data_IF_020684458929
#
_entry.id   IF_020684458929
#
_cell.length_a   1.000
_cell.length_b   1.000
_cell.length_c   1.000
_cell.angle_alpha   90.00
_cell.angle_beta   90.00
_cell.angle_gamma   90.00
#
_symmetry.space_group_name_H-M   'P 1'
#
loop_
_entity.id
_entity.type
_entity.pdbx_description
1 polymer ?
#
# COMPACT_ATOMS: atom_id res chain seq x y z
N UNK A 1 28.96 -43.06 -42.78
CA UNK A 1 28.63 -41.52 -42.15
C UNK A 1 27.52 -40.57 -42.59
N UNK A 2 26.77 -40.75 -41.59
CA UNK A 2 25.29 -40.00 -41.71
C UNK A 2 25.09 -38.80 -41.12
N UNK A 3 25.62 -37.59 -41.98
CA UNK A 3 25.48 -36.34 -41.35
C UNK A 3 24.20 -35.77 -41.17
N UNK A 4 24.18 -35.98 -39.43
CA UNK A 4 22.58 -35.03 -38.95
C UNK A 4 22.58 -33.38 -39.06
N UNK A 5 22.21 -32.87 -40.40
CA UNK A 5 22.33 -31.66 -39.93
C UNK A 5 20.71 -31.18 -38.52
N UNK A 6 21.36 -30.49 -37.70
CA UNK A 6 20.95 -29.90 -36.71
C UNK A 6 20.28 -29.24 -37.12
N UNK A 7 19.22 -28.56 -36.70
CA UNK A 7 18.04 -27.83 -37.28
C UNK A 7 18.03 -27.18 -35.92
N UNK A 8 18.64 -25.48 -36.38
CA UNK A 8 18.76 -24.37 -34.77
C UNK A 8 17.05 -24.27 -35.10
N UNK A 9 16.60 -24.81 -33.76
CA UNK A 9 15.10 -24.38 -33.63
C UNK A 9 15.20 -22.92 -32.48
N UNK A 10 15.43 -21.89 -33.78
CA UNK A 10 14.95 -20.83 -33.34
C UNK A 10 13.76 -20.38 -33.03
N UNK A 11 13.44 -20.56 -31.53
CA UNK A 11 12.60 -19.85 -31.35
C UNK A 11 12.43 -18.27 -31.30
N UNK A 12 11.12 -17.98 -32.45
CA UNK A 12 10.92 -16.91 -32.71
C UNK A 12 10.64 -16.20 -31.65
N UNK A 13 11.80 -15.83 -30.81
CA UNK A 13 11.97 -14.51 -29.76
C UNK A 13 11.49 -13.24 -30.45
N UNK A 14 10.57 -12.84 -31.17
CA UNK A 14 10.94 -11.17 -32.04
C UNK A 14 10.89 -10.12 -30.75
N UNK A 15 11.98 -9.43 -30.86
CA UNK A 15 12.22 -8.53 -29.80
C UNK A 15 11.20 -7.26 -30.10
N UNK A 16 10.57 -7.30 -28.77
CA UNK A 16 9.61 -6.32 -28.68
C UNK A 16 10.00 -4.79 -28.95
N UNK A 17 9.77 -4.46 -29.47
CA UNK A 17 10.47 -2.96 -30.11
C UNK A 17 10.50 -2.56 -28.29
N UNK A 18 11.28 -1.96 -27.97
CA UNK A 18 11.32 -1.03 -26.30
C UNK A 18 10.35 -0.01 -26.07
N UNK A 19 9.38 0.39 -27.13
CA UNK A 19 8.51 1.57 -27.09
C UNK A 19 7.11 0.61 -26.61
N UNK A 20 6.99 -1.18 -27.22
CA UNK A 20 5.64 -1.49 -26.91
C UNK A 20 6.06 -1.70 -25.28
N UNK A 21 7.12 -2.13 -25.07
CA UNK A 21 6.86 -2.92 -23.41
C UNK A 21 6.66 -1.76 -22.50
N UNK A 22 6.97 -0.37 -22.67
CA UNK A 22 6.51 0.61 -22.15
C UNK A 22 5.01 1.04 -22.02
N UNK A 23 4.48 0.59 -23.11
CA UNK A 23 2.94 0.96 -23.01
C UNK A 23 2.00 -0.52 -22.24
N UNK A 24 2.45 -1.63 -21.81
CA UNK A 24 2.28 -2.35 -21.42
C UNK A 24 2.18 -2.91 -20.35
N UNK A 25 3.53 -1.91 -19.96
CA UNK A 25 3.75 -1.83 -18.09
C UNK A 25 2.85 -0.75 -17.93
N UNK A 26 2.56 0.33 -18.38
CA UNK A 26 1.75 1.54 -18.26
C UNK A 26 0.29 0.69 -18.16
N UNK A 27 -0.60 -0.06 -19.40
CA UNK A 27 -1.83 -0.50 -19.39
C UNK A 27 -2.19 -0.99 -18.68
N UNK A 28 -1.45 -2.49 -17.62
CA UNK A 28 -1.21 -3.01 -16.48
C UNK A 28 -1.55 -2.40 -15.35
N UNK A 29 -0.55 -1.31 -15.48
CA UNK A 29 -0.76 -0.21 -14.30
C UNK A 29 -2.53 0.05 -13.94
N UNK A 30 -2.73 1.02 -14.95
CA UNK A 30 -3.40 1.33 -15.67
C UNK A 30 -4.77 0.16 -14.81
N UNK A 31 -4.98 -1.18 -15.68
CA UNK A 31 -6.23 -1.56 -15.27
C UNK A 31 -6.30 -2.22 -13.60
N UNK A 32 -4.64 -2.43 -13.23
CA UNK A 32 -4.94 -2.23 -11.66
C UNK A 32 -5.41 -1.50 -11.35
N UNK A 33 -5.07 -0.35 -11.00
CA UNK A 33 -5.90 0.65 -10.37
C UNK A 33 -7.10 1.17 -10.63
N UNK A 34 -8.07 0.99 -11.85
CA UNK A 34 -9.08 0.75 -12.01
C UNK A 34 -9.84 -0.10 -11.64
N UNK A 35 -9.42 -1.36 -11.47
CA UNK A 35 -9.51 -2.76 -10.85
C UNK A 35 -10.16 -2.34 -9.14
N UNK A 36 -8.88 -1.46 -8.73
CA UNK A 36 -8.53 -0.90 -7.21
C UNK A 36 -9.91 -0.52 -6.62
N UNK A 37 -9.94 0.49 -7.75
CA UNK A 37 -11.05 1.67 -8.23
C UNK A 37 -12.61 1.25 -7.85
N UNK A 38 -12.74 0.21 -8.47
CA UNK A 38 -13.98 -0.15 -8.47
C UNK A 38 -14.50 -1.15 -7.47
N UNK A 39 -13.35 -2.49 -6.61
CA UNK A 39 -13.61 -2.39 -5.75
C UNK A 39 -13.74 -1.86 -4.65
N UNK A 40 -13.64 -0.55 -4.13
CA UNK A 40 -13.61 0.40 -3.09
C UNK A 40 -15.05 1.14 -3.19
N UNK A 41 -16.47 0.78 -4.06
CA UNK A 41 -17.44 1.27 -4.39
C UNK A 41 -18.06 0.43 -3.55
N UNK A 42 -18.68 0.52 -2.27
CA UNK A 42 -19.79 -0.15 -1.56
C UNK A 42 -20.28 1.08 -0.79
N UNK A 43 -21.35 1.53 -0.62
CA UNK A 43 -22.34 1.51 0.58
C UNK A 43 -22.84 2.80 -0.40
N UNK A 44 -23.84 3.23 -1.17
CA UNK A 44 -24.75 4.25 -0.34
C UNK A 44 -25.98 4.06 -0.39
N UNK A 45 -25.92 4.45 1.49
CA UNK A 45 -26.88 3.68 2.43
C UNK A 45 -27.98 5.09 2.61
N UNK A 46 -28.99 4.82 2.08
CA UNK A 46 -29.67 6.01 2.26
C UNK A 46 -30.99 5.63 3.18
N UNK A 47 -31.15 5.74 4.62
CA UNK A 47 -31.98 5.65 5.71
C UNK A 47 -32.04 6.59 6.36
N UNK A 48 -32.85 6.98 6.91
CA UNK A 48 -33.66 7.68 7.97
C UNK A 48 -33.08 8.23 8.99
N UNK A 49 -32.08 7.67 9.35
CA UNK A 49 -31.20 8.61 10.37
C UNK A 49 -29.44 9.05 10.17
N UNK A 50 -29.77 9.86 9.16
CA UNK A 50 -27.93 10.38 8.69
C UNK A 50 -26.96 10.75 9.76
N UNK A 51 -27.79 10.93 10.85
CA UNK A 51 -26.53 11.38 11.84
C UNK A 51 -25.75 10.17 12.63
N UNK A 52 -26.96 9.42 13.28
CA UNK A 52 -26.44 7.73 13.95
C UNK A 52 -25.48 7.24 12.67
N UNK A 53 -26.36 6.66 11.89
CA UNK A 53 -25.53 6.00 10.82
C UNK A 53 -24.71 6.80 10.31
N UNK A 54 -23.96 8.38 10.09
CA UNK A 54 -22.81 8.99 9.74
C UNK A 54 -21.79 8.96 11.03
N UNK A 55 -22.43 8.58 12.11
CA UNK A 55 -21.70 8.40 13.45
C UNK A 55 -20.77 6.82 13.44
N UNK A 56 -21.55 5.71 12.95
CA UNK A 56 -21.28 5.10 12.87
C UNK A 56 -20.46 4.18 12.26
N UNK A 57 -20.79 4.55 10.75
CA UNK A 57 -19.59 4.65 9.43
C UNK A 57 -18.17 5.65 9.64
N UNK A 58 -18.38 6.50 10.60
CA UNK A 58 -16.85 6.92 10.76
C UNK A 58 -16.11 6.00 11.79
N UNK A 59 -16.87 5.40 12.59
CA UNK A 59 -16.59 4.63 13.75
C UNK A 59 -15.43 3.46 12.88
N UNK A 60 -16.58 2.90 11.76
CA UNK A 60 -16.13 1.37 11.14
C UNK A 60 -14.96 1.80 10.21
N UNK A 61 -14.92 3.55 9.75
CA UNK A 61 -13.71 3.90 8.67
C UNK A 61 -12.68 4.02 9.43
N UNK A 62 -12.72 4.71 11.00
CA UNK A 62 -11.68 4.74 12.05
C UNK A 62 -11.11 3.46 12.15
N UNK A 63 -11.55 2.46 12.58
CA UNK A 63 -11.08 0.93 12.73
C UNK A 63 -10.73 0.68 12.11
N UNK A 64 -11.08 0.72 10.61
CA UNK A 64 -10.47 -0.07 9.54
C UNK A 64 -8.87 0.32 9.08
N UNK A 65 -8.96 2.08 9.32
CA UNK A 65 -7.79 2.96 8.76
C UNK A 65 -6.88 3.00 9.56
N UNK A 66 -6.88 2.23 10.79
CA UNK A 66 -6.08 2.23 11.73
C UNK A 66 -5.81 0.93 12.36
N UNK A 67 -6.45 -0.07 11.53
CA UNK A 67 -5.96 -1.37 11.35
C UNK A 67 -4.60 -1.46 10.00
N UNK A 68 -4.93 -0.93 9.01
CA UNK A 68 -4.45 -0.86 7.74
C UNK A 68 -2.99 0.30 8.32
N UNK A 69 -3.11 1.01 8.79
CA UNK A 69 -1.73 1.79 9.31
C UNK A 69 -1.30 1.33 10.13
N UNK A 70 -1.72 0.35 10.94
CA UNK A 70 -0.55 -0.46 12.18
C UNK A 70 0.19 -1.21 11.50
N UNK A 71 -0.34 -2.42 10.40
CA UNK A 71 0.22 -3.02 9.05
C UNK A 71 1.45 -1.96 7.88
N UNK A 72 1.29 -1.47 8.19
CA UNK A 72 1.66 -0.14 7.00
C UNK A 72 3.13 0.48 8.18
N UNK A 73 2.94 0.64 9.03
CA UNK A 73 3.86 1.09 10.04
C UNK A 73 4.73 0.06 10.34
N UNK A 74 4.39 -1.24 10.97
CA UNK A 74 5.08 -2.35 10.83
C UNK A 74 6.20 -2.77 9.98
N UNK A 75 5.25 -2.65 8.62
CA UNK A 75 6.34 -2.50 7.65
C UNK A 75 7.74 -1.73 7.29
N UNK A 76 6.92 0.15 7.05
CA UNK A 76 7.93 0.97 7.37
C UNK A 76 8.83 0.33 8.31
N UNK A 77 8.71 0.06 9.61
CA UNK A 77 9.61 0.58 10.71
C UNK A 77 11.13 -0.76 10.30
N UNK A 78 10.35 -1.79 9.89
CA UNK A 78 10.96 -3.34 9.57
C UNK A 78 11.74 -2.68 8.02
N UNK A 79 11.20 -2.03 7.31
CA UNK A 79 12.77 -1.56 6.34
C UNK A 79 13.19 -0.53 6.45
N UNK A 80 12.80 -0.04 7.61
CA UNK A 80 13.96 1.38 7.52
C UNK A 80 14.94 0.60 9.20
N UNK A 81 14.44 -0.11 9.59
CA UNK A 81 15.12 -0.97 10.47
C UNK A 81 16.53 -2.06 9.55
N UNK A 82 15.73 -2.81 8.36
CA UNK A 82 16.65 -3.02 7.51
C UNK A 82 17.39 -2.29 6.62
N UNK A 83 17.08 -1.38 6.46
CA UNK A 83 17.74 0.29 5.48
C UNK A 83 19.20 0.19 6.24
N UNK A 84 19.15 0.39 7.63
CA UNK A 84 20.36 0.57 8.63
C UNK A 84 21.09 -0.37 8.67
N UNK A 85 20.55 -1.98 8.91
CA UNK A 85 21.52 -3.16 8.61
C UNK A 85 22.49 -2.74 7.39
N UNK A 86 21.71 -2.65 6.38
CA UNK A 86 22.34 -3.08 4.21
C UNK A 86 23.12 -1.49 3.96
N UNK A 87 23.21 -0.77 5.14
CA UNK A 87 23.74 0.55 4.76
C UNK A 87 25.30 0.42 4.87
N UNK A 88 25.53 -0.43 5.66
CA UNK A 88 27.12 -0.80 5.04
C UNK A 88 27.76 0.37 5.94
N UNK A 89 27.62 1.07 7.05
CA UNK A 89 28.32 2.05 7.66
C UNK A 89 28.06 3.51 7.04
N UNK A 90 26.91 3.44 5.48
CA UNK A 90 27.15 5.15 4.55
C UNK A 90 26.39 5.78 5.61
N UNK A 91 26.85 6.77 6.02
CA UNK A 91 25.57 7.62 6.93
C UNK A 91 24.16 8.54 6.30
N UNK A 92 24.59 8.72 5.47
CA UNK A 92 23.24 8.76 4.07
C UNK A 92 21.95 7.92 4.49
N UNK A 93 22.73 6.73 4.04
CA UNK A 93 21.65 5.70 4.12
C UNK A 93 20.96 5.45 6.33
N UNK A 94 21.67 4.99 6.54
CA UNK A 94 21.22 5.11 8.00
C UNK A 94 20.33 6.77 8.56
N UNK A 95 20.61 7.91 8.01
CA UNK A 95 19.52 8.56 8.25
C UNK A 95 18.33 8.56 7.33
N UNK A 96 18.37 8.36 6.22
CA UNK A 96 17.16 7.67 5.53
C UNK A 96 16.55 6.60 6.25
N UNK A 97 17.21 5.95 6.87
CA UNK A 97 16.23 4.76 8.05
C UNK A 97 15.89 4.88 8.74
N UNK A 98 16.34 6.01 9.49
CA UNK A 98 15.79 6.70 10.77
C UNK A 98 14.55 7.61 10.38
N UNK A 99 14.64 8.37 9.16
CA UNK A 99 13.46 8.95 8.81
C UNK A 99 12.25 8.05 8.55
N UNK A 100 12.57 7.15 7.76
CA UNK A 100 11.41 6.24 7.20
C UNK A 100 10.72 5.80 8.77
N UNK A 101 11.49 5.11 9.99
CA UNK A 101 11.34 4.72 11.09
C UNK A 101 10.40 5.72 11.93
N UNK A 102 10.67 6.90 12.08
CA UNK A 102 10.51 7.95 12.29
C UNK A 102 9.16 8.91 12.01
N UNK A 103 8.78 8.73 10.83
CA UNK A 103 7.54 9.08 9.65
C UNK A 103 6.92 8.20 10.01
N UNK A 104 6.82 6.58 9.98
CA UNK A 104 6.23 5.42 9.92
C UNK A 104 5.23 5.69 11.74
N UNK A 105 5.81 5.89 12.97
CA UNK A 105 5.66 6.25 14.08
C UNK A 105 4.88 7.03 14.46
N UNK A 106 5.35 7.95 14.22
CA UNK A 106 4.42 9.67 14.44
C UNK A 106 3.38 8.76 13.11
N UNK A 107 2.92 8.97 12.04
CA UNK A 107 1.64 8.64 11.98
C UNK A 107 0.62 7.26 12.44
N UNK A 108 1.28 6.46 12.88
CA UNK A 108 0.73 5.22 14.00
C UNK A 108 0.65 5.96 15.27
N UNK A 109 0.97 7.11 15.56
CA UNK A 109 0.71 7.37 16.97
C UNK A 109 -0.45 8.27 16.69
N UNK A 110 -0.40 9.26 15.89
CA UNK A 110 -1.36 10.17 15.35
C UNK A 110 -2.67 9.84 15.09
N UNK A 111 -2.84 8.21 15.15
CA UNK A 111 -3.96 7.49 14.26
C UNK A 111 -4.80 7.10 15.86
N UNK A 112 -3.83 6.85 16.70
CA UNK A 112 -4.07 6.58 17.83
C UNK A 112 -4.73 7.06 19.02
N UNK A 113 -4.23 8.89 18.68
CA UNK A 113 -4.42 10.12 19.69
C UNK A 113 -6.05 9.89 19.08
N UNK A 114 -6.10 9.80 17.87
CA UNK A 114 -7.42 10.23 17.29
C UNK A 114 -8.60 8.87 17.78
N UNK A 115 -7.90 7.82 17.67
CA UNK A 115 -8.84 7.08 19.05
C UNK A 115 -9.18 7.18 20.37
N UNK A 116 -8.45 7.33 20.67
CA UNK A 116 -8.64 8.35 22.36
C UNK A 116 -9.51 9.22 22.35
N UNK A 117 -9.33 10.17 21.46
CA UNK A 117 -10.30 11.52 21.04
C UNK A 117 -11.66 10.95 20.85
N UNK A 118 -12.23 9.79 20.15
CA UNK A 118 -13.14 8.93 19.79
C UNK A 118 -13.92 8.48 20.79
N UNK A 119 -13.34 7.55 21.65
CA UNK A 119 -13.38 7.14 22.20
C UNK A 119 -14.27 8.12 23.73
N UNK A 120 -12.96 9.13 23.91
CA UNK A 120 -13.63 10.03 24.93
C UNK A 120 -14.87 11.09 24.36
N UNK A 121 -15.06 11.11 23.13
CA UNK A 121 -16.65 11.92 22.88
C UNK A 121 -17.74 11.27 23.35
N UNK A 122 -17.53 9.47 22.78
CA UNK A 122 -18.13 7.99 22.83
C UNK A 122 -18.82 8.42 24.07
N UNK A 123 -17.98 8.63 25.16
CA UNK A 123 -18.06 8.38 26.66
C UNK A 123 -18.89 8.96 27.62
N UNK A 124 -18.86 10.50 26.46
CA UNK A 124 -19.48 11.64 26.92
C UNK A 124 -21.74 11.57 26.43
N UNK A 125 -21.40 10.70 25.42
CA UNK A 125 -22.92 10.71 24.65
C UNK A 125 -23.38 9.51 24.75
N UNK A 126 -23.39 8.98 26.59
CA UNK A 126 -23.86 7.61 26.73
C UNK A 126 -24.59 8.47 28.27
#
# INVERSE_FOLDING_TARGET
>A
MVRIKREKIQTSQKPMTLNKRGYIYKAIFLTAYIIGLLIMNTNIAFAGNLFDNASQLLNDVYLKFVGMSTAAAGVGVGTGVFMKKLSLGKQDKIELGNKVIKDSIIGWITLNALGIILNWASTYTK
#
